data_IF_997411333457
#
_entry.id   IF_997411333457
#
_cell.length_a   1.000
_cell.length_b   1.000
_cell.length_c   1.000
_cell.angle_alpha   90.00
_cell.angle_beta   90.00
_cell.angle_gamma   90.00
#
_symmetry.space_group_name_H-M   'P 1'
#
loop_
_entity.id
_entity.type
_entity.pdbx_description
1 polymer ?
#
# COMPACT_ATOMS: atom_id res chain seq x y z
N UNK A 1 6.94 36.10 -25.35
CA UNK A 1 5.14 35.51 -25.47
C UNK A 1 5.10 35.11 -24.22
N UNK A 2 3.94 35.78 -23.17
CA UNK A 2 3.48 35.86 -22.13
C UNK A 2 2.55 34.84 -21.91
N UNK A 3 2.77 33.54 -21.40
CA UNK A 3 1.67 32.99 -20.63
C UNK A 3 1.05 33.25 -19.45
N UNK A 4 0.59 34.48 -19.34
CA UNK A 4 0.03 35.38 -18.10
C UNK A 4 -1.60 34.35 -17.90
N UNK A 5 -1.44 33.04 -17.57
CA UNK A 5 -2.31 32.35 -16.76
C UNK A 5 -3.38 32.85 -15.58
N UNK A 6 -3.77 33.96 -15.85
CA UNK A 6 -4.24 34.96 -14.56
C UNK A 6 -5.52 34.88 -14.50
N UNK A 7 -6.40 34.55 -13.93
CA UNK A 7 -7.68 35.00 -13.84
C UNK A 7 -8.60 33.98 -12.82
N UNK A 8 -8.47 32.54 -12.68
CA UNK A 8 -9.02 31.82 -12.16
C UNK A 8 -8.31 30.80 -11.54
N UNK A 9 -7.90 31.17 -10.28
CA UNK A 9 -7.64 30.39 -9.23
C UNK A 9 -8.90 28.79 -8.59
N UNK A 10 -8.48 28.07 -9.64
CA UNK A 10 -9.83 26.72 -9.71
C UNK A 10 -8.88 25.31 -9.18
N UNK A 11 -9.44 24.12 -8.40
CA UNK A 11 -8.77 23.23 -7.80
C UNK A 11 -9.34 22.19 -8.20
N UNK A 12 -8.99 21.22 -9.05
CA UNK A 12 -9.26 19.81 -9.09
C UNK A 12 -9.30 18.84 -8.34
N UNK A 13 -10.96 18.25 -8.50
CA UNK A 13 -10.91 16.97 -7.23
C UNK A 13 -11.61 15.82 -8.36
N UNK A 14 -11.27 14.77 -8.18
CA UNK A 14 -11.15 13.64 -8.76
C UNK A 14 -11.48 12.69 -7.92
N UNK A 15 -12.25 11.75 -8.17
CA UNK A 15 -12.55 10.47 -7.45
C UNK A 15 -12.15 9.15 -8.11
N UNK A 16 -12.16 8.30 -7.63
CA UNK A 16 -11.28 6.74 -7.58
C UNK A 16 -12.75 6.43 -9.02
N UNK A 17 -13.55 6.87 -9.30
CA UNK A 17 -14.96 6.37 -10.21
C UNK A 17 -13.96 7.35 -11.53
N UNK A 18 -13.27 8.12 -11.42
CA UNK A 18 -12.85 9.29 -12.41
C UNK A 18 -13.10 10.22 -13.14
N UNK A 19 -14.67 10.60 -12.50
CA UNK A 19 -15.27 12.02 -12.08
C UNK A 19 -14.42 13.00 -11.95
N UNK A 20 -14.52 13.93 -12.51
CA UNK A 20 -14.00 15.04 -11.90
C UNK A 20 -14.07 16.13 -11.95
N UNK A 21 -14.13 17.43 -11.06
CA UNK A 21 -14.85 18.50 -10.89
C UNK A 21 -13.75 19.66 -10.66
N UNK A 22 -14.38 20.82 -11.45
CA UNK A 22 -13.26 21.96 -10.63
C UNK A 22 -13.80 22.97 -9.74
N UNK A 23 -13.52 22.92 -8.56
CA UNK A 23 -14.00 24.00 -7.50
C UNK A 23 -12.87 25.19 -7.65
N UNK A 24 -13.65 26.75 -7.53
CA UNK A 24 -13.52 27.93 -7.41
C UNK A 24 -12.91 27.64 -5.78
N UNK A 25 -10.77 28.45 -5.40
CA UNK A 25 -10.72 28.56 -4.92
C UNK A 25 -11.34 30.16 -4.04
N UNK A 26 -11.27 30.15 -2.29
CA UNK A 26 -10.85 29.81 -1.61
C UNK A 26 -12.78 28.78 -1.37
N UNK A 27 -11.96 26.98 -1.49
CA UNK A 27 -12.95 26.43 -0.86
C UNK A 27 -12.16 25.40 0.42
N UNK A 28 -12.51 25.08 1.36
CA UNK A 28 -12.50 24.03 2.48
C UNK A 28 -12.60 22.75 2.09
N UNK A 29 -11.76 21.78 2.63
CA UNK A 29 -11.84 20.67 2.66
C UNK A 29 -12.88 20.23 3.19
N UNK A 30 -13.39 20.29 4.55
CA UNK A 30 -14.50 20.25 4.93
C UNK A 30 -16.28 20.36 4.10
N UNK A 31 -15.98 21.36 3.24
CA UNK A 31 -16.76 21.85 2.14
C UNK A 31 -17.37 20.56 1.52
N UNK A 32 -16.60 20.37 0.82
CA UNK A 32 -15.88 19.08 0.00
C UNK A 32 -16.54 17.46 0.58
N UNK A 33 -15.96 16.90 2.02
CA UNK A 33 -16.02 16.17 2.92
C UNK A 33 -17.71 16.00 3.32
N UNK A 34 -18.37 16.82 3.39
CA UNK A 34 -19.65 16.94 3.38
C UNK A 34 -20.71 16.51 2.53
N UNK A 35 -20.25 17.07 1.49
CA UNK A 35 -20.75 16.42 0.24
C UNK A 35 -20.53 15.21 -0.31
N UNK A 36 -20.01 14.69 0.62
CA UNK A 36 -19.40 12.79 0.64
C UNK A 36 -18.68 12.26 1.99
N UNK A 37 -19.88 11.71 2.86
CA UNK A 37 -19.43 11.24 3.86
C UNK A 37 -18.76 10.05 3.58
N UNK A 38 -17.27 9.61 4.28
CA UNK A 38 -16.79 8.51 4.24
C UNK A 38 -15.38 8.54 3.61
N UNK A 39 -15.67 9.88 2.61
CA UNK A 39 -14.38 9.91 1.81
C UNK A 39 -13.27 10.67 2.79
N UNK A 40 -12.41 10.44 1.77
CA UNK A 40 -10.90 11.33 2.11
C UNK A 40 -10.44 11.84 1.49
N UNK A 41 -9.79 13.31 1.37
CA UNK A 41 -8.94 14.22 0.87
C UNK A 41 -7.65 13.90 0.65
N UNK A 42 -6.86 13.45 -0.68
CA UNK A 42 -5.69 13.35 -0.24
C UNK A 42 -4.82 14.54 -1.51
N UNK A 43 -3.77 14.77 -1.60
CA UNK A 43 -3.14 15.59 -2.20
C UNK A 43 -2.38 14.88 -3.33
N UNK A 44 -2.19 15.02 -4.56
CA UNK A 44 -1.42 14.49 -5.68
C UNK A 44 -0.41 14.58 -5.53
N UNK A 45 0.26 15.48 -5.15
CA UNK A 45 1.53 15.51 -4.89
C UNK A 45 2.39 14.56 -3.83
N UNK A 46 1.51 14.50 -2.54
CA UNK A 46 1.68 13.31 -1.18
C UNK A 46 1.22 12.13 -2.09
N UNK A 47 0.23 11.97 -2.73
CA UNK A 47 -0.20 10.01 -3.43
C UNK A 47 1.22 10.17 -4.42
N UNK A 48 1.77 11.08 -5.52
CA UNK A 48 3.02 10.50 -6.31
C UNK A 48 3.88 10.22 -5.17
N UNK A 49 4.70 10.87 -4.21
CA UNK A 49 5.38 10.47 -3.33
C UNK A 49 5.37 9.24 -2.49
N UNK A 50 4.09 9.11 -1.60
CA UNK A 50 3.86 8.78 -0.52
C UNK A 50 2.61 7.85 -1.12
N UNK A 51 1.85 6.92 -1.84
CA UNK A 51 1.09 6.12 -2.35
C UNK A 51 -0.03 5.74 -1.42
N UNK A 52 0.00 5.07 -1.08
CA UNK A 52 -1.13 4.44 0.07
C UNK A 52 -0.80 5.17 1.63
N UNK A 53 0.44 5.56 1.99
CA UNK A 53 0.82 6.35 3.15
C UNK A 53 0.39 7.78 3.08
N UNK A 54 0.08 7.74 1.88
CA UNK A 54 -0.01 9.63 1.70
C UNK A 54 -1.04 10.23 3.05
N UNK A 55 -0.56 11.53 3.64
CA UNK A 55 -1.11 12.37 4.33
C UNK A 55 -2.62 12.73 3.84
N UNK A 56 -3.52 12.58 4.80
CA UNK A 56 -5.00 13.35 4.24
C UNK A 56 -5.01 14.25 4.96
N UNK A 57 -5.63 15.67 3.90
CA UNK A 57 -6.13 16.76 4.16
C UNK A 57 -6.62 16.76 5.58
N UNK A 58 -6.08 17.93 6.31
CA UNK A 58 -6.88 18.17 7.27
C UNK A 58 -8.21 19.39 7.12
N UNK A 59 -9.49 18.74 7.48
CA UNK A 59 -10.80 19.02 7.02
C UNK A 59 -10.97 20.77 7.29
N UNK A 60 -9.72 21.46 7.73
CA UNK A 60 -10.01 22.79 8.29
C UNK A 60 -9.17 23.34 7.30
N UNK A 61 -7.99 22.96 6.42
CA UNK A 61 -7.34 22.86 5.24
C UNK A 61 -8.12 23.80 4.13
N UNK A 62 -7.84 24.99 3.96
CA UNK A 62 -8.00 24.88 2.54
C UNK A 62 -7.39 24.67 1.12
N UNK A 63 -7.72 24.20 -0.23
CA UNK A 63 -7.73 23.62 -0.52
C UNK A 63 -6.48 24.73 -1.52
N UNK A 64 -5.61 24.67 -2.28
CA UNK A 64 -4.36 24.99 -3.00
C UNK A 64 -5.24 25.00 -4.48
N UNK A 65 -4.80 26.45 -5.10
CA UNK A 65 -4.89 26.69 -6.60
C UNK A 65 -4.47 25.81 -7.41
N UNK A 66 -4.44 25.44 -8.66
CA UNK A 66 -3.79 24.28 -9.40
C UNK A 66 -3.36 23.26 -8.80
N UNK A 67 -4.04 22.83 -7.60
CA UNK A 67 -3.17 21.66 -7.42
C UNK A 67 -4.52 20.80 -7.63
N UNK A 68 -4.46 19.33 -7.56
CA UNK A 68 -5.29 18.53 -7.69
C UNK A 68 -5.25 17.73 -6.16
N UNK A 69 -6.25 17.33 -6.53
CA UNK A 69 -7.12 16.24 -4.89
C UNK A 69 -7.89 15.30 -5.20
N UNK A 70 -7.28 14.01 -4.66
CA UNK A 70 -8.21 12.85 -4.38
C UNK A 70 -9.17 12.85 -3.33
N UNK A 71 -10.17 12.52 -4.09
CA UNK A 71 -11.36 11.85 -3.54
C UNK A 71 -11.08 10.20 -3.38
N UNK A 72 -11.09 9.64 -1.93
CA UNK A 72 -10.83 8.40 -2.12
C UNK A 72 -11.54 7.80 -0.86
N UNK A 73 -11.91 6.82 -1.20
CA UNK A 73 -13.31 5.86 0.44
C UNK A 73 -11.83 5.53 1.12
N UNK A 74 -11.82 5.64 1.97
CA UNK A 74 -11.44 4.86 2.97
C UNK A 74 -12.07 3.53 3.59
N UNK A 75 -12.22 2.43 2.78
CA UNK A 75 -12.85 1.30 3.71
C UNK A 75 -12.43 1.51 5.19
N UNK A 76 -13.84 1.77 6.17
CA UNK A 76 -13.46 2.10 7.91
C UNK A 76 -12.85 0.86 8.10
N UNK A 77 -11.51 0.66 8.26
CA UNK A 77 -10.53 -0.31 8.77
C UNK A 77 -11.07 0.15 10.30
N UNK A 78 -12.18 -0.79 10.78
CA UNK A 78 -12.13 -0.38 12.51
C UNK A 78 -11.07 -0.20 13.23
N UNK A 79 -11.35 1.05 14.09
CA UNK A 79 -10.33 1.48 14.66
C UNK A 79 -10.85 0.26 16.08
N UNK A 80 -10.10 -0.49 15.70
CA UNK A 80 -9.96 -1.93 16.52
C UNK A 80 -8.66 -2.52 16.41
N UNK A 81 -7.42 -2.01 17.27
CA UNK A 81 -6.48 -2.90 17.74
C UNK A 81 -5.33 -2.77 16.69
N UNK A 82 -4.46 -1.88 17.41
CA UNK A 82 -3.09 -1.95 17.81
C UNK A 82 -2.75 -3.37 18.01
N UNK A 83 -1.99 -4.27 17.07
CA UNK A 83 -1.50 -5.54 17.68
C UNK A 83 -0.82 -5.13 18.81
N UNK A 84 -1.47 -5.40 19.72
CA UNK A 84 -1.20 -5.51 21.06
C UNK A 84 -0.41 -6.83 21.19
N UNK A 85 0.73 -6.32 21.22
CA UNK A 85 2.17 -7.70 21.63
C UNK A 85 1.38 -8.54 22.39
N UNK A 86 1.60 -9.42 21.61
CA UNK A 86 1.60 -10.70 21.91
C UNK A 86 2.31 -11.01 23.87
N UNK A 87 1.60 -10.37 24.61
CA UNK A 87 2.18 -10.95 26.23
C UNK A 87 1.28 -12.36 26.16
N UNK A 88 2.31 -13.26 26.19
CA UNK A 88 1.93 -13.93 26.71
C UNK A 88 1.59 -13.57 27.75
N UNK A 89 0.02 -14.48 28.35
CA UNK A 89 -0.64 -13.81 29.57
C UNK A 89 0.05 -14.27 30.45
N UNK A 90 -0.27 -14.02 31.59
CA UNK A 90 0.57 -14.22 33.05
C UNK A 90 0.07 -16.46 33.34
N UNK A 91 1.30 -16.44 32.45
CA UNK A 91 1.27 -18.28 32.71
C UNK A 91 2.13 -18.42 33.83
N UNK A 92 1.37 -19.21 34.54
CA UNK A 92 2.27 -19.69 35.96
C UNK A 92 2.20 -21.36 35.75
N UNK A 93 3.38 -20.91 34.75
CA UNK A 93 4.01 -22.57 34.17
C UNK A 93 4.92 -22.95 35.69
N UNK A 94 4.31 -23.73 36.65
CA UNK A 94 5.06 -24.23 37.05
C UNK A 94 6.46 -24.57 36.83
N UNK A 95 7.49 -25.12 37.99
CA UNK A 95 8.97 -25.37 37.15
C UNK A 95 9.18 -26.67 36.23
N UNK A 96 8.48 -27.31 36.64
CA UNK A 96 7.85 -28.40 35.81
C UNK A 96 7.43 -28.22 34.52
N UNK A 97 7.06 -27.29 34.54
CA UNK A 97 5.89 -27.32 32.89
C UNK A 97 7.25 -26.30 32.13
N UNK A 98 7.89 -25.69 32.86
CA UNK A 98 9.20 -24.84 31.97
C UNK A 98 10.41 -25.37 31.50
N UNK A 99 10.63 -26.66 32.15
CA UNK A 99 11.52 -27.85 32.06
C UNK A 99 11.38 -28.53 30.55
N UNK A 100 9.81 -29.33 30.54
CA UNK A 100 9.30 -30.14 30.07
C UNK A 100 9.12 -29.36 28.38
N UNK A 101 8.77 -28.14 28.37
CA UNK A 101 8.87 -27.40 26.94
C UNK A 101 10.62 -27.66 26.44
N UNK A 102 11.19 -27.25 27.61
CA UNK A 102 12.54 -26.80 27.32
C UNK A 102 13.13 -28.56 26.75
N UNK A 103 13.04 -29.50 27.70
CA UNK A 103 13.24 -30.86 26.82
C UNK A 103 12.73 -31.11 25.48
N UNK A 104 11.51 -30.70 24.95
CA UNK A 104 11.02 -31.34 24.24
C UNK A 104 11.26 -30.39 23.01
N UNK A 105 11.44 -29.16 23.31
CA UNK A 105 12.49 -28.19 22.48
C UNK A 105 13.89 -28.58 22.08
N UNK A 106 14.89 -29.05 22.80
CA UNK A 106 15.96 -30.00 22.16
C UNK A 106 16.21 -31.57 22.07
N UNK A 107 14.93 -32.20 21.92
CA UNK A 107 14.67 -33.34 21.09
C UNK A 107 14.44 -32.92 19.90
N UNK A 108 13.70 -32.01 19.83
CA UNK A 108 13.07 -31.54 18.27
C UNK A 108 14.28 -30.87 17.14
N UNK A 109 15.34 -30.55 17.76
CA UNK A 109 16.75 -30.34 16.89
C UNK A 109 17.65 -31.25 17.17
N UNK A 110 17.41 -32.35 17.17
CA UNK A 110 18.33 -33.19 17.12
C UNK A 110 18.08 -34.06 16.19
N UNK A 111 16.94 -34.13 15.67
CA UNK A 111 16.09 -35.18 14.17
C UNK A 111 16.56 -33.86 13.14
N UNK A 112 16.89 -32.89 13.11
CA UNK A 112 17.00 -32.22 12.22
C UNK A 112 19.02 -31.91 11.63
N UNK A 113 19.67 -32.35 12.46
CA UNK A 113 21.14 -32.24 12.21
C UNK A 113 20.92 -33.68 10.86
N UNK A 114 20.19 -34.66 11.10
CA UNK A 114 20.34 -35.87 10.22
C UNK A 114 19.63 -35.48 8.51
N UNK A 115 19.36 -34.04 8.27
CA UNK A 115 18.77 -33.96 7.15
C UNK A 115 19.34 -33.14 6.63
N UNK A 116 20.68 -32.53 7.10
CA UNK A 116 21.69 -32.15 6.30
C UNK A 116 22.90 -32.30 5.76
N UNK A 117 22.77 -33.31 5.17
CA UNK A 117 23.05 -34.38 4.35
C UNK A 117 22.76 -34.28 2.93
N UNK A 118 22.31 -33.24 2.35
CA UNK A 118 22.89 -33.16 0.94
C UNK A 118 22.11 -32.00 0.04
N UNK A 119 23.37 -31.18 -0.19
CA UNK A 119 23.63 -29.71 -0.60
C UNK A 119 24.72 -28.92 -0.23
N UNK A 120 25.59 -29.28 -1.37
CA UNK A 120 26.74 -27.98 -1.74
C UNK A 120 27.37 -28.67 -2.97
N UNK A 121 27.04 -28.15 -3.93
CA UNK A 121 27.51 -27.77 -5.53
C UNK A 121 26.84 -27.22 -6.10
N UNK A 122 26.68 -25.86 -6.70
CA UNK A 122 27.75 -24.87 -6.88
C UNK A 122 27.67 -23.38 -6.79
N UNK A 123 28.17 -22.52 -6.31
CA UNK A 123 27.72 -20.95 -7.06
C UNK A 123 27.64 -20.73 -8.15
N UNK A 124 27.62 -18.93 -8.56
CA UNK A 124 27.92 -18.29 -8.03
C UNK A 124 26.79 -17.05 -8.47
N UNK A 125 27.01 -15.63 -8.36
CA UNK A 125 26.66 -14.40 -9.20
C UNK A 125 25.03 -14.15 -8.97
N UNK A 126 24.54 -13.03 -8.54
CA UNK A 126 25.16 -11.54 -8.31
C UNK A 126 24.14 -10.94 -7.47
N UNK A 127 24.81 -9.95 -6.42
CA UNK A 127 24.66 -8.72 -5.72
C UNK A 127 23.00 -8.24 -5.58
N UNK A 128 23.03 -7.65 -4.14
CA UNK A 128 21.69 -6.79 -4.14
C UNK A 128 21.59 -6.90 -2.56
N UNK A 129 22.48 -6.31 -1.76
CA UNK A 129 21.52 -5.96 0.17
C UNK A 129 20.26 -5.32 0.20
N UNK A 130 19.64 -5.58 1.44
CA UNK A 130 18.80 -4.65 2.38
C UNK A 130 17.54 -4.62 2.59
N UNK A 131 17.22 -5.47 3.59
CA UNK A 131 15.88 -5.16 4.60
C UNK A 131 14.87 -5.87 4.57
N UNK A 132 14.61 -7.09 4.84
CA UNK A 132 13.14 -6.53 5.91
C UNK A 132 12.05 -6.79 5.39
N UNK A 133 11.95 -7.54 4.11
CA UNK A 133 10.49 -7.92 3.54
C UNK A 133 10.78 -9.37 3.33
N UNK A 134 10.56 -10.79 3.90
CA UNK A 134 10.56 -12.32 3.16
C UNK A 134 9.56 -12.20 1.98
N UNK A 135 9.99 -11.42 0.54
CA UNK A 135 9.05 -11.61 -0.94
C UNK A 135 9.36 -13.41 -1.01
N UNK A 136 8.40 -14.05 -0.13
CA UNK A 136 7.20 -14.98 -0.97
C UNK A 136 7.34 -15.15 -1.91
N UNK A 137 8.55 -15.96 -2.95
CA UNK A 137 8.15 -15.94 -4.34
C UNK A 137 7.37 -17.55 -4.24
N UNK A 138 6.22 -17.41 -5.05
CA UNK A 138 5.83 -18.70 -5.00
C UNK A 138 5.73 -18.96 -6.84
N UNK A 139 5.89 -20.18 -6.69
CA UNK A 139 6.24 -20.61 -8.33
C UNK A 139 4.48 -21.29 -8.70
N UNK A 140 3.47 -21.03 -9.31
CA UNK A 140 2.62 -21.29 -9.72
C UNK A 140 2.34 -22.18 -11.34
N UNK A 141 2.01 -22.68 -11.50
CA UNK A 141 1.48 -23.49 -12.82
C UNK A 141 0.47 -23.09 -13.71
N UNK A 142 0.68 -22.11 -14.52
CA UNK A 142 -0.98 -21.73 -15.18
C UNK A 142 -1.30 -22.04 -16.14
N UNK A 143 -1.97 -22.21 -17.05
CA UNK A 143 -2.36 -22.92 -18.54
C UNK A 143 -2.23 -21.50 -19.12
N UNK A 144 -1.51 -22.02 -20.28
CA UNK A 144 -1.00 -20.93 -21.32
C UNK A 144 -2.28 -20.36 -21.69
N UNK A 145 -3.57 -20.23 -21.78
CA UNK A 145 -4.46 -19.68 -22.60
C UNK A 145 -4.92 -18.70 -21.27
N UNK A 146 -4.77 -19.09 -19.86
CA UNK A 146 -5.19 -18.09 -18.99
C UNK A 146 -4.20 -16.81 -18.77
N UNK A 147 -2.76 -17.26 -19.20
CA UNK A 147 -1.81 -16.36 -19.17
C UNK A 147 -1.71 -15.12 -19.88
N UNK A 148 -2.57 -15.66 -21.42
CA UNK A 148 -2.77 -14.09 -22.24
C UNK A 148 -3.48 -14.08 -22.11
N UNK A 149 -4.85 -14.45 -21.52
CA UNK A 149 -6.01 -13.63 -21.02
C UNK A 149 -5.41 -12.20 -19.94
N UNK A 150 -4.57 -13.01 -18.76
CA UNK A 150 -4.19 -11.96 -17.64
C UNK A 150 -2.91 -11.17 -18.29
N UNK A 151 -2.51 -11.25 -19.44
CA UNK A 151 -1.60 -10.29 -20.07
C UNK A 151 -2.02 -9.43 -20.99
N UNK A 152 -3.74 -9.76 -21.51
CA UNK A 152 -4.26 -9.01 -22.46
C UNK A 152 -5.07 -7.69 -21.68
N UNK A 153 -5.35 -8.01 -20.08
CA UNK A 153 -5.87 -7.43 -19.06
C UNK A 153 -4.62 -6.32 -18.44
N UNK A 154 -3.90 -7.19 -18.48
CA UNK A 154 -2.60 -6.60 -17.92
C UNK A 154 -2.26 -4.92 -18.74
N UNK A 155 -2.20 -5.09 -19.74
CA UNK A 155 -1.97 -4.20 -20.93
C UNK A 155 -2.87 -3.68 -21.55
N UNK A 156 -4.03 -3.58 -21.29
CA UNK A 156 -5.12 -2.82 -20.84
C UNK A 156 -5.05 -1.78 -20.11
N UNK A 157 -5.17 -2.44 -19.02
CA UNK A 157 -4.60 -1.14 -17.58
C UNK A 157 -3.71 -0.46 -17.49
N UNK A 158 -2.25 -1.21 -18.67
CA UNK A 158 -1.30 -0.57 -18.17
C UNK A 158 -1.16 0.55 -19.29
N UNK A 159 -1.61 0.82 -20.30
CA UNK A 159 -2.08 1.51 -21.31
C UNK A 159 -3.44 2.67 -20.62
N UNK A 160 -4.08 2.15 -20.40
CA UNK A 160 -5.04 3.07 -18.88
C UNK A 160 -4.88 3.97 -18.42
N UNK A 161 -3.62 3.34 -17.50
CA UNK A 161 -2.97 3.90 -16.33
C UNK A 161 -2.20 4.61 -17.38
N UNK A 162 -1.28 4.48 -18.42
CA UNK A 162 -0.31 5.38 -18.75
C UNK A 162 -1.25 6.53 -19.28
N UNK A 163 -1.94 6.46 -20.29
CA UNK A 163 -3.42 7.45 -21.04
C UNK A 163 -3.45 8.58 -19.79
N UNK A 164 -4.38 7.75 -18.44
CA UNK A 164 -4.82 8.55 -17.32
C UNK A 164 -3.36 9.43 -16.77
N UNK A 165 -2.52 9.09 -16.86
CA UNK A 165 -1.07 9.40 -15.96
C UNK A 165 -0.38 10.65 -16.87
N UNK A 166 -0.60 10.42 -17.95
CA UNK A 166 -0.36 11.35 -19.15
C UNK A 166 -0.79 12.60 -18.83
N UNK A 167 -2.60 12.44 -18.75
CA UNK A 167 -3.51 13.57 -19.15
C UNK A 167 -3.92 14.08 -17.67
N UNK A 168 -2.67 13.77 -16.49
CA UNK A 168 -2.51 14.51 -15.44
C UNK A 168 -1.51 15.06 -15.43
N UNK A 169 -0.57 14.77 -16.68
CA UNK A 169 0.87 15.29 -16.34
C UNK A 169 1.49 16.86 -17.25
N UNK A 170 -0.15 17.42 -17.47
CA UNK A 170 -0.29 18.80 -18.31
C UNK A 170 -1.32 19.72 -18.15
#
# INVERSE_FOLDING_TARGET
MGNSLAGKRTTKVMKINGETFKLKTPVKADDVLKLHPGHVLLESEAVKHFGTRAKPLEPHQELEPKRLYFLVVLPEASIERVPRRVRSGPVNMSAKDRLESLMLSRRSVSDLTTMKGAGSVVAAAEEGGGSGTTAMKVKLRVPRAEVERLMKRARIMKAKWLRKSCSFAW
#
